data_IF_117659500158
#
_entry.id   IF_117659500158
#
_cell.length_a   1.000
_cell.length_b   1.000
_cell.length_c   1.000
_cell.angle_alpha   90.00
_cell.angle_beta   90.00
_cell.angle_gamma   90.00
#
_symmetry.space_group_name_H-M   'P 1'
#
loop_
_entity.id
_entity.type
_entity.pdbx_description
1 polymer ?
#
# COMPACT_ATOMS: atom_id res chain seq x y z
N UNK A 1 -31.31 5.47 -22.08
CA UNK A 1 -30.87 5.82 -23.27
C UNK A 1 -28.83 6.39 -22.84
N UNK A 2 -27.90 6.34 -23.78
CA UNK A 2 -26.82 6.54 -23.76
C UNK A 2 -26.95 8.04 -23.89
N UNK A 3 -26.88 9.50 -22.91
CA UNK A 3 -26.13 10.54 -23.53
C UNK A 3 -24.81 10.67 -24.01
N UNK A 4 -24.68 10.32 -25.08
CA UNK A 4 -23.13 10.16 -25.50
C UNK A 4 -22.90 11.90 -25.74
N UNK A 5 -22.10 11.96 -25.55
CA UNK A 5 -21.14 13.44 -25.29
C UNK A 5 -20.58 13.71 -26.89
N UNK A 6 -22.06 14.66 -26.89
CA UNK A 6 -21.74 14.73 -29.11
C UNK A 6 -20.43 15.29 -29.42
N UNK A 7 -19.64 16.46 -28.35
CA UNK A 7 -18.37 17.18 -28.95
C UNK A 7 -17.74 16.73 -28.48
N UNK A 8 -17.21 15.36 -28.17
CA UNK A 8 -15.84 14.37 -27.54
C UNK A 8 -15.51 13.79 -28.97
N UNK A 9 -15.91 13.61 -30.63
CA UNK A 9 -15.47 13.44 -31.43
C UNK A 9 -15.51 14.27 -31.99
N UNK A 10 -15.47 15.65 -31.97
CA UNK A 10 -15.01 16.38 -32.94
C UNK A 10 -14.02 17.43 -32.25
N UNK A 11 -13.44 16.78 -30.99
CA UNK A 11 -11.98 17.23 -30.62
C UNK A 11 -11.14 17.23 -31.57
N UNK A 12 -9.99 17.80 -31.37
CA UNK A 12 -8.84 17.48 -32.35
C UNK A 12 -7.93 16.17 -31.63
N UNK A 13 -7.58 14.67 -32.45
CA UNK A 13 -6.98 14.17 -32.46
C UNK A 13 -6.23 14.19 -30.82
N UNK A 14 -5.08 15.68 -31.24
CA UNK A 14 -4.54 15.19 -29.84
C UNK A 14 -4.99 15.84 -28.22
N UNK A 15 -6.07 16.50 -28.29
CA UNK A 15 -6.60 16.84 -26.99
C UNK A 15 -7.20 15.54 -26.92
N UNK A 16 -8.03 14.66 -27.68
CA UNK A 16 -8.84 13.42 -27.66
C UNK A 16 -8.26 12.16 -26.64
N UNK A 17 -6.84 12.37 -27.17
CA UNK A 17 -5.52 11.81 -26.56
C UNK A 17 -5.19 12.60 -25.15
N UNK A 18 -4.97 13.71 -25.09
CA UNK A 18 -4.62 14.29 -23.82
C UNK A 18 -5.48 13.87 -22.49
N UNK A 19 -6.97 13.73 -23.13
CA UNK A 19 -8.23 13.71 -22.18
C UNK A 19 -7.94 12.11 -21.86
N UNK A 20 -7.74 11.40 -22.79
CA UNK A 20 -7.50 9.79 -22.59
C UNK A 20 -6.44 9.32 -21.60
N UNK A 21 -5.91 9.82 -21.84
CA UNK A 21 -3.84 10.27 -20.66
C UNK A 21 -4.58 10.53 -19.48
N UNK A 22 -5.23 11.81 -19.28
CA UNK A 22 -5.03 12.10 -17.80
C UNK A 22 -6.19 10.86 -17.24
N UNK A 23 -7.22 10.55 -17.71
CA UNK A 23 -8.16 9.52 -17.27
C UNK A 23 -7.37 7.88 -16.68
N UNK A 24 -6.04 7.86 -17.19
CA UNK A 24 -5.15 6.71 -17.00
C UNK A 24 -4.11 7.23 -16.05
N UNK A 25 -4.20 8.23 -14.81
CA UNK A 25 -3.46 8.31 -13.99
C UNK A 25 -3.33 7.42 -13.11
N UNK A 26 -2.62 6.63 -12.71
CA UNK A 26 -2.69 5.49 -11.19
C UNK A 26 -1.86 7.05 -10.02
N UNK A 27 -2.54 6.28 -9.39
CA UNK A 27 -2.11 6.96 -8.15
C UNK A 27 -1.34 5.59 -6.87
N UNK A 28 -0.69 6.70 -5.80
CA UNK A 28 -0.01 5.84 -5.02
C UNK A 28 -1.14 4.89 -4.44
N UNK A 29 -0.80 3.68 -4.03
CA UNK A 29 -1.54 2.40 -3.66
C UNK A 29 -0.79 2.27 -2.06
N UNK A 30 -1.12 1.75 -0.99
CA UNK A 30 -1.02 0.93 -0.14
C UNK A 30 -0.19 -0.22 -0.34
N UNK A 31 0.88 -0.66 0.07
CA UNK A 31 1.60 -1.88 -0.07
C UNK A 31 1.48 -2.82 1.26
N UNK A 32 0.73 -4.10 1.20
CA UNK A 32 0.84 -4.71 2.72
C UNK A 32 2.63 -5.41 3.23
N UNK A 33 3.00 -5.23 4.73
CA UNK A 33 3.72 -5.78 4.72
C UNK A 33 3.53 -7.32 5.28
N UNK A 34 4.61 -8.25 4.56
CA UNK A 34 3.83 -9.60 4.73
C UNK A 34 5.21 -10.53 3.83
N UNK A 35 4.74 -11.83 4.21
CA UNK A 35 5.97 -12.60 3.55
C UNK A 35 6.24 -12.12 2.77
N UNK A 36 5.79 -12.40 1.55
CA UNK A 36 6.49 -11.84 0.17
C UNK A 36 6.74 -10.83 -0.44
N UNK A 37 6.75 -9.53 0.42
CA UNK A 37 7.40 -8.34 0.60
C UNK A 37 8.92 -8.26 1.70
N UNK A 38 8.75 -9.51 2.37
CA UNK A 38 10.32 -9.80 3.17
C UNK A 38 10.81 -10.31 2.27
N UNK A 39 10.04 -12.02 1.76
CA UNK A 39 11.06 -12.75 0.76
C UNK A 39 11.94 -12.02 -0.05
N UNK A 40 11.57 -11.13 -0.31
CA UNK A 40 11.50 -10.32 -2.34
C UNK A 40 13.15 -9.92 -1.79
N UNK A 41 13.52 -9.20 -0.78
CA UNK A 41 14.72 -8.95 0.14
C UNK A 41 15.95 -10.04 0.14
N UNK A 42 15.11 -10.65 1.34
CA UNK A 42 15.71 -11.98 2.08
C UNK A 42 16.26 -13.13 1.33
N UNK A 43 15.21 -13.43 -0.41
CA UNK A 43 15.30 -14.53 -0.46
C UNK A 43 15.85 -13.75 -2.11
N UNK A 44 16.18 -12.59 -2.24
CA UNK A 44 16.46 -12.02 -3.76
C UNK A 44 17.26 -12.99 -4.81
N UNK A 45 18.59 -13.70 -4.34
CA UNK A 45 18.74 -14.64 -5.30
C UNK A 45 18.55 -16.08 -5.14
N UNK A 46 17.36 -16.32 -4.86
CA UNK A 46 16.73 -17.91 -4.58
C UNK A 46 17.19 -19.04 -4.54
N UNK A 47 17.68 -18.38 -3.43
CA UNK A 47 18.46 -20.20 -2.49
C UNK A 47 17.91 -20.61 -2.04
N UNK A 48 16.47 -20.35 -1.09
CA UNK A 48 15.55 -20.85 -0.66
C UNK A 48 14.77 -21.64 -1.15
N UNK A 49 14.78 -23.22 -1.07
CA UNK A 49 13.72 -24.47 -1.57
C UNK A 49 12.39 -24.22 -1.81
N UNK A 50 11.85 -23.38 -0.22
CA UNK A 50 10.83 -22.97 -0.06
C UNK A 50 10.02 -22.33 -0.73
N UNK A 51 10.77 -20.92 -1.52
CA UNK A 51 9.91 -20.71 -2.26
C UNK A 51 10.16 -20.98 -3.86
N UNK A 52 11.03 -22.02 -4.63
CA UNK A 52 10.77 -22.15 -5.92
C UNK A 52 9.78 -22.12 -6.20
N UNK A 53 10.32 -21.29 -7.66
CA UNK A 53 8.61 -20.98 -8.38
C UNK A 53 8.04 -19.59 -7.89
N UNK A 54 8.38 -19.35 -7.10
CA UNK A 54 7.06 -18.26 -6.29
C UNK A 54 7.76 -17.29 -7.10
N UNK A 55 6.67 -16.25 -7.66
CA UNK A 55 6.81 -14.34 -7.91
C UNK A 55 7.14 -13.95 -6.52
N UNK A 56 8.28 -13.63 -6.25
CA UNK A 56 8.82 -12.93 -5.01
C UNK A 56 8.19 -11.26 -5.23
N UNK A 57 8.16 -10.39 -6.36
CA UNK A 57 7.97 -9.08 -6.54
C UNK A 57 6.42 -9.04 -5.36
N UNK A 58 6.51 -8.14 -5.04
CA UNK A 58 5.02 -7.36 -4.80
C UNK A 58 4.45 -6.38 -5.37
N UNK A 59 3.12 -6.68 -6.00
CA UNK A 59 2.16 -6.18 -6.83
C UNK A 59 1.05 -5.39 -6.06
N UNK A 60 0.69 -4.26 -6.72
CA UNK A 60 -0.32 -3.39 -6.01
C UNK A 60 -0.71 -3.88 -7.55
N UNK A 61 -2.49 -3.67 -7.31
CA UNK A 61 -3.87 -3.69 -8.40
C UNK A 61 -3.82 -2.70 -8.74
N UNK A 62 -4.09 -2.76 -10.14
CA UNK A 62 -4.28 -1.40 -10.69
C UNK A 62 -5.48 -1.38 -11.12
N UNK A 63 -6.63 0.04 -11.07
CA UNK A 63 -8.12 -0.41 -11.19
C UNK A 63 -8.14 -0.18 -12.70
N UNK A 64 -9.02 -1.03 -13.54
CA UNK A 64 -9.08 -1.50 -14.34
C UNK A 64 -9.91 0.30 -15.12
N UNK A 65 -9.45 0.38 -16.33
CA UNK A 65 -9.42 2.10 -16.88
C UNK A 65 -10.53 1.65 -17.37
N UNK A 66 -11.60 2.78 -17.68
CA UNK A 66 -12.23 2.95 -18.35
C UNK A 66 -12.44 3.00 -19.69
N UNK A 67 -11.01 3.60 -20.38
CA UNK A 67 -11.06 3.47 -21.27
C UNK A 67 -10.53 2.39 -22.73
N UNK A 68 -10.09 1.04 -22.18
CA UNK A 68 -10.16 -0.33 -22.66
C UNK A 68 -11.42 -0.45 -23.21
N UNK A 69 -12.53 0.13 -22.39
CA UNK A 69 -13.78 -0.66 -22.99
C UNK A 69 -14.59 0.48 -24.11
N UNK A 70 -14.23 1.82 -23.94
CA UNK A 70 -14.83 2.85 -24.51
C UNK A 70 -14.95 2.85 -26.24
N UNK A 71 -13.86 3.13 -26.62
CA UNK A 71 -13.66 3.04 -28.28
C UNK A 71 -12.05 2.38 -28.87
N UNK A 72 -11.54 1.93 -30.16
CA UNK A 72 -10.02 1.75 -30.42
C UNK A 72 -9.22 2.51 -29.66
N UNK A 73 -9.36 4.20 -30.01
CA UNK A 73 -8.28 5.50 -29.77
C UNK A 73 -8.02 5.44 -28.71
N UNK A 74 -9.35 4.95 -27.07
CA UNK A 74 -8.90 4.89 -25.46
C UNK A 74 -8.31 3.55 -25.28
N UNK A 75 -8.08 2.73 -26.39
CA UNK A 75 -7.71 1.49 -25.72
C UNK A 75 -6.74 1.19 -26.61
N UNK A 76 -6.59 1.65 -27.57
CA UNK A 76 -4.77 2.25 -27.98
C UNK A 76 -3.79 2.96 -26.93
N UNK A 77 -4.63 4.28 -26.34
CA UNK A 77 -4.01 5.05 -25.29
C UNK A 77 -3.81 4.15 -23.81
N UNK A 78 -4.78 3.54 -23.54
CA UNK A 78 -4.34 2.68 -22.13
C UNK A 78 -3.52 1.33 -22.50
N UNK A 79 -3.34 0.55 -23.57
CA UNK A 79 -2.37 -0.02 -23.83
C UNK A 79 -1.22 0.52 -23.54
N UNK A 80 -0.85 1.79 -24.33
CA UNK A 80 0.24 2.21 -24.18
C UNK A 80 0.57 2.75 -22.75
N UNK A 81 -0.09 2.76 -22.04
CA UNK A 81 -0.20 3.30 -21.23
C UNK A 81 0.20 2.53 -20.27
N UNK A 82 -0.01 1.26 -20.38
CA UNK A 82 0.07 0.16 -19.62
C UNK A 82 1.40 -0.44 -19.60
N UNK A 83 1.60 -0.38 -21.12
CA UNK A 83 2.92 -1.27 -21.16
C UNK A 83 4.15 -0.17 -20.99
N UNK A 84 4.09 1.67 -21.17
CA UNK A 84 4.75 2.51 -20.76
C UNK A 84 5.20 2.40 -18.96
N UNK A 85 4.30 1.92 -18.01
CA UNK A 85 4.36 1.68 -16.41
C UNK A 85 4.44 -0.48 -16.09
N UNK A 86 4.88 -0.81 -17.46
CA UNK A 86 4.75 -2.84 -16.44
C UNK A 86 3.74 -2.68 -16.19
N UNK A 87 2.67 -2.31 -16.07
CA UNK A 87 1.66 -2.87 -16.20
C UNK A 87 1.00 -4.02 -16.94
N UNK A 88 0.76 -5.11 -16.32
CA UNK A 88 0.39 -6.46 -16.09
C UNK A 88 -0.91 -6.95 -16.49
N UNK A 89 -1.58 -7.71 -17.24
CA UNK A 89 -2.93 -8.48 -16.60
C UNK A 89 -2.41 -9.84 -16.43
N UNK A 90 -3.35 -10.01 -15.21
CA UNK A 90 -3.03 -11.55 -14.22
C UNK A 90 -4.75 -12.03 -14.26
N UNK A 91 -4.71 -13.00 -13.70
CA UNK A 91 -6.02 -13.86 -13.73
C UNK A 91 -5.90 -13.94 -12.45
N UNK A 92 -6.76 -13.82 -11.46
CA UNK A 92 -7.22 -13.90 -10.06
C UNK A 92 -7.92 -14.71 -9.91
N UNK A 93 -7.58 -15.82 -9.32
CA UNK A 93 -8.56 -17.29 -9.29
C UNK A 93 -9.58 -16.78 -7.90
N UNK A 94 -9.15 -16.63 -7.32
CA UNK A 94 -10.52 -15.53 -6.55
C UNK A 94 -11.78 -15.24 -6.58
N UNK A 95 -11.39 -14.61 -7.73
CA UNK A 95 -12.65 -13.45 -8.39
C UNK A 95 -12.82 -14.08 -9.71
N UNK A 96 -12.47 -15.45 -10.34
CA UNK A 96 -12.42 -15.76 -11.31
C UNK A 96 -12.23 -13.94 -12.15
N UNK A 97 -11.17 -13.88 -12.35
CA UNK A 97 -11.14 -12.52 -13.39
C UNK A 97 -10.39 -11.91 -13.40
N UNK A 98 -9.84 -11.21 -14.81
CA UNK A 98 -8.42 -10.71 -15.12
C UNK A 98 -8.37 -9.43 -14.32
N UNK A 99 -7.50 -9.28 -13.52
CA UNK A 99 -6.63 -7.50 -12.75
C UNK A 99 -5.71 -7.03 -13.31
N UNK A 100 -5.36 -5.93 -13.28
CA UNK A 100 -4.63 -5.44 -13.72
C UNK A 100 -3.31 -5.11 -12.35
N UNK A 101 -2.51 -4.72 -12.70
CA UNK A 101 -1.44 -4.93 -11.62
C UNK A 101 -0.03 -4.39 -12.36
N UNK A 102 0.83 -3.90 -11.17
CA UNK A 102 2.08 -3.72 -11.43
C UNK A 102 3.15 -3.50 -10.37
N UNK A 103 3.94 -3.92 -10.71
CA UNK A 103 5.14 -4.24 -8.98
C UNK A 103 4.89 -2.76 -7.92
N UNK A 104 5.18 -3.08 -6.61
CA UNK A 104 5.52 -2.09 -6.14
C UNK A 104 6.42 -0.51 -6.41
N UNK A 105 5.77 0.42 -6.12
CA UNK A 105 7.06 1.56 -6.72
C UNK A 105 7.53 2.16 -5.31
N UNK A 106 8.74 2.07 -4.93
CA UNK A 106 8.87 2.62 -3.16
C UNK A 106 9.39 3.92 -3.67
N UNK A 107 8.75 4.59 -4.69
CA UNK A 107 9.07 6.24 -4.94
C UNK A 107 7.35 6.87 -4.43
N UNK A 108 6.55 5.97 -4.51
CA UNK A 108 4.52 6.40 -4.38
C UNK A 108 4.12 5.61 -3.39
N UNK A 109 4.40 4.49 -3.12
CA UNK A 109 3.33 3.30 -2.73
C UNK A 109 4.01 3.17 -1.35
N UNK A 110 3.15 3.47 -0.06
CA UNK A 110 3.64 3.41 1.45
C UNK A 110 3.70 1.66 1.48
N UNK A 111 4.92 1.31 1.86
CA UNK A 111 4.65 0.09 2.82
C UNK A 111 3.89 0.13 4.25
N UNK A 112 2.46 -0.31 4.31
CA UNK A 112 1.94 -0.80 5.37
C UNK A 112 2.00 -1.80 6.31
N UNK A 113 2.23 -1.57 7.84
CA UNK A 113 2.53 -2.23 8.65
C UNK A 113 1.82 -2.25 9.51
N UNK A 114 0.69 -4.04 9.55
CA UNK A 114 -0.43 -3.86 10.82
C UNK A 114 -0.24 -3.72 12.10
N UNK A 115 -1.03 -3.42 12.59
CA UNK A 115 -0.35 -3.83 14.37
C UNK A 115 0.07 -4.92 14.70
N UNK A 116 -0.58 -5.83 13.88
CA UNK A 116 -0.31 -6.93 14.49
C UNK A 116 0.97 -7.81 14.20
N UNK A 117 1.39 -6.93 13.05
CA UNK A 117 2.91 -7.57 12.72
C UNK A 117 3.72 -6.58 13.04
N UNK A 118 3.70 -5.23 13.65
CA UNK A 118 4.48 -4.66 14.09
C UNK A 118 5.42 -4.59 14.56
N UNK A 119 5.85 -5.78 15.71
CA UNK A 119 7.01 -6.56 16.77
C UNK A 119 7.50 -7.18 15.83
N UNK A 120 7.04 -8.46 14.33
CA UNK A 120 7.82 -8.48 13.71
C UNK A 120 8.66 -7.53 12.41
N UNK A 121 8.18 -6.59 12.25
CA UNK A 121 8.71 -5.77 11.43
C UNK A 121 9.91 -4.61 12.31
N UNK A 122 9.67 -4.61 13.74
CA UNK A 122 10.58 -3.91 14.51
C UNK A 122 11.79 -4.59 15.24
N UNK A 123 11.37 -5.93 15.06
CA UNK A 123 12.59 -6.95 15.08
C UNK A 123 13.71 -7.24 13.72
N UNK A 124 13.19 -6.66 12.75
CA UNK A 124 14.02 -6.94 11.45
C UNK A 124 15.37 -6.36 11.45
N UNK A 125 15.53 -5.27 12.26
CA UNK A 125 16.62 -4.99 12.41
C UNK A 125 17.84 -5.25 12.80
N UNK A 126 17.56 -6.02 13.96
CA UNK A 126 18.20 -7.17 14.11
C UNK A 126 19.03 -7.96 13.20
N UNK A 127 18.33 -8.69 12.17
CA UNK A 127 18.53 -9.59 11.49
C UNK A 127 19.42 -8.76 10.01
N UNK A 128 20.66 -8.58 10.25
CA UNK A 128 21.66 -7.53 9.61
C UNK A 128 22.17 -9.05 8.44
N UNK A 129 22.37 -9.88 8.62
CA UNK A 129 22.61 -11.18 8.34
C UNK A 129 21.89 -11.59 6.88
N UNK A 130 20.64 -10.87 6.59
CA UNK A 130 19.81 -11.33 5.77
C UNK A 130 19.67 -10.52 5.11
N UNK A 131 20.27 -10.02 4.53
CA UNK A 131 19.71 -8.70 3.18
C UNK A 131 18.41 -7.45 4.35
N UNK A 132 18.17 -7.42 5.31
CA UNK A 132 17.30 -6.87 5.86
C UNK A 132 17.57 -5.13 6.01
N UNK A 133 19.15 -4.66 5.53
CA UNK A 133 19.19 -3.34 5.27
C UNK A 133 19.38 -3.06 3.85
N UNK A 134 18.89 -3.56 2.71
CA UNK A 134 18.73 -3.32 1.61
C UNK A 134 16.87 -3.13 1.93
N UNK A 135 16.24 -4.16 2.58
CA UNK A 135 14.87 -3.75 2.63
C UNK A 135 14.31 -2.68 3.89
N UNK A 136 15.56 -2.29 4.59
CA UNK A 136 14.98 -0.76 5.35
C UNK A 136 15.32 0.14 3.91
N UNK A 137 16.47 0.04 3.53
CA UNK A 137 16.64 1.44 2.89
C UNK A 137 15.89 1.58 1.52
N UNK A 138 15.27 0.56 0.98
CA UNK A 138 14.23 -0.02 0.08
C UNK A 138 12.59 1.31 0.81
N UNK A 139 12.53 1.65 1.77
CA UNK A 139 11.07 2.18 2.91
C UNK A 139 11.14 3.67 2.38
N UNK A 140 10.72 4.16 1.73
CA UNK A 140 10.72 5.49 1.56
C UNK A 140 9.45 6.11 1.70
N UNK A 141 8.29 5.40 2.05
CA UNK A 141 7.33 6.10 2.51
C UNK A 141 6.53 4.45 3.54
N UNK A 142 5.97 4.53 5.21
CA UNK A 142 5.62 3.85 5.52
C UNK A 142 4.29 4.00 6.54
N UNK A 143 3.21 3.71 6.16
CA UNK A 143 2.10 3.25 7.01
C UNK A 143 1.75 3.00 7.68
N UNK A 144 1.35 3.52 9.10
CA UNK A 144 1.23 2.46 10.08
C UNK A 144 -0.10 2.92 10.89
N UNK A 145 -1.28 2.03 11.19
CA UNK A 145 -2.35 2.65 12.17
C UNK A 145 -1.87 3.59 13.28
N UNK A 146 -2.94 4.62 13.46
CA UNK A 146 -2.96 5.37 14.09
C UNK A 146 -2.48 5.62 15.26
N UNK A 147 -3.08 4.67 16.31
CA UNK A 147 -3.06 4.09 17.40
C UNK A 147 -1.45 2.88 17.18
N UNK A 148 -0.76 2.83 16.73
CA UNK A 148 0.63 1.79 16.23
C UNK A 148 1.38 3.77 16.34
N UNK A 149 1.29 4.16 15.56
CA UNK A 149 1.89 5.58 14.75
C UNK A 149 2.59 6.65 16.53
N UNK A 150 1.13 6.35 17.74
CA UNK A 150 1.14 7.01 18.34
C UNK A 150 1.85 6.37 19.29
N UNK A 151 1.77 5.43 20.06
CA UNK A 151 2.65 4.44 21.21
C UNK A 151 3.46 4.14 21.03
N UNK A 152 4.55 3.95 19.47
CA UNK A 152 5.60 3.45 18.92
C UNK A 152 6.38 4.27 18.53
N UNK A 153 6.64 5.79 18.71
CA UNK A 153 7.47 6.91 18.63
C UNK A 153 8.69 6.64 19.10
N UNK A 154 9.27 5.99 19.97
CA UNK A 154 10.53 5.36 20.61
C UNK A 154 11.04 4.31 19.65
N UNK A 155 10.17 3.62 19.38
CA UNK A 155 10.84 1.94 18.41
C UNK A 155 11.05 2.73 17.09
N UNK A 156 10.04 3.78 16.44
CA UNK A 156 9.81 4.87 15.14
C UNK A 156 11.22 5.18 14.77
N UNK A 157 11.54 5.80 15.97
CA UNK A 157 12.73 6.67 15.99
C UNK A 157 14.40 5.80 16.12
N UNK A 158 14.58 4.64 17.04
CA UNK A 158 15.32 3.88 16.53
C UNK A 158 15.53 2.80 14.99
N UNK A 159 14.19 2.80 14.43
CA UNK A 159 14.33 2.00 13.11
C UNK A 159 14.58 3.30 12.37
N UNK A 160 14.87 4.49 12.26
CA UNK A 160 15.01 5.43 11.60
C UNK A 160 16.58 4.83 11.11
N UNK A 161 17.80 4.37 11.53
CA UNK A 161 18.86 4.26 11.27
C UNK A 161 18.83 3.35 10.28
N UNK A 162 17.43 2.11 10.39
CA UNK A 162 17.52 0.86 9.36
C UNK A 162 16.88 1.59 8.25
N UNK A 163 15.91 2.30 8.17
CA UNK A 163 15.26 3.05 7.29
C UNK A 163 15.91 4.46 6.93
N UNK A 164 16.98 3.97 6.24
CA UNK A 164 17.71 5.95 5.84
C UNK A 164 17.28 6.66 4.94
N UNK A 165 16.40 6.02 4.15
CA UNK A 165 15.74 6.73 2.98
C UNK A 165 14.01 6.99 3.12
N UNK A 166 13.27 6.59 4.72
CA UNK A 166 12.44 7.13 4.93
C UNK A 166 12.09 8.46 4.55
N UNK A 167 11.00 8.79 4.10
CA UNK A 167 10.50 10.61 3.48
C UNK A 167 8.97 10.87 4.65
N UNK A 168 8.39 9.87 4.47
CA UNK A 168 6.71 10.03 4.47
C UNK A 168 6.24 8.91 5.56
N UNK A 169 5.61 9.37 6.67
CA UNK A 169 4.93 8.44 7.33
C UNK A 169 3.56 8.78 7.33
N UNK A 170 2.55 7.84 7.14
CA UNK A 170 1.58 7.52 7.11
C UNK A 170 0.48 7.16 8.32
N UNK A 171 -0.02 8.09 8.94
CA UNK A 171 -1.04 7.73 9.96
C UNK A 171 -1.67 7.45 9.43
N UNK A 172 -2.89 6.00 9.71
CA UNK A 172 -3.84 5.33 9.13
C UNK A 172 -4.96 5.69 10.16
N UNK A 173 -5.93 6.15 9.87
CA UNK A 173 -7.10 6.77 11.04
C UNK A 173 -8.24 6.05 10.34
N UNK A 174 -9.57 5.18 11.28
CA UNK A 174 -11.17 5.20 11.15
C UNK A 174 -10.28 3.00 10.12
N UNK A 175 -11.41 3.14 9.73
CA UNK A 175 -11.07 1.32 9.28
C UNK A 175 -9.73 1.18 8.25
N UNK A 176 -9.00 -0.16 9.05
CA UNK A 176 -7.86 -0.32 8.57
C UNK A 176 -8.07 -1.39 7.19
N UNK A 177 -6.81 -2.09 7.18
CA UNK A 177 -7.13 -2.48 5.67
C UNK A 177 -7.33 -4.34 6.26
N UNK A 178 -7.69 -4.33 5.59
CA UNK A 178 -7.90 -6.53 6.16
C UNK A 178 -6.72 -7.06 5.65
N UNK A 179 -5.74 -7.08 6.76
CA UNK A 179 -4.67 -8.12 6.34
C UNK A 179 -5.03 -9.71 6.02
N UNK A 180 -6.04 -10.36 5.95
CA UNK A 180 -6.64 -11.32 6.31
C UNK A 180 -6.85 -11.77 4.40
N UNK A 181 -7.30 -10.60 3.57
CA UNK A 181 -7.54 -10.63 1.88
C UNK A 181 -5.88 -10.83 1.61
N UNK A 182 -5.11 -10.03 2.13
CA UNK A 182 -3.83 -10.41 1.70
C UNK A 182 -2.74 -11.06 2.67
N UNK A 183 -3.42 -11.72 3.38
CA UNK A 183 -2.70 -13.33 3.64
C UNK A 183 -2.77 -14.24 2.93
N UNK A 184 -2.36 -14.25 1.76
CA UNK A 184 -2.20 -15.99 0.78
C UNK A 184 -0.95 -16.66 2.01
N UNK A 185 -1.63 -17.58 2.46
CA UNK A 185 -0.87 -18.89 3.31
C UNK A 185 0.95 -18.58 2.42
N UNK A 186 1.33 -18.46 3.46
CA UNK A 186 3.18 -18.61 3.02
C UNK A 186 2.70 -20.29 2.23
N UNK A 187 3.17 -20.36 1.01
CA UNK A 187 3.62 -21.58 0.18
C UNK A 187 3.80 -22.77 1.37
N UNK A 188 2.69 -23.51 1.91
CA UNK A 188 3.23 -24.70 2.75
C UNK A 188 4.06 -25.73 1.11
N UNK A 189 4.73 -26.26 1.83
CA UNK A 189 5.53 -27.16 0.84
C UNK A 189 4.70 -27.74 -0.21
N UNK A 190 4.17 -27.84 -1.12
CA UNK A 190 3.20 -28.49 -2.26
C UNK A 190 3.74 -29.20 -3.11
N UNK A 191 2.98 -30.51 -3.27
CA UNK A 191 4.01 -30.93 -4.24
C UNK A 191 4.23 -30.23 -5.33
N UNK A 192 5.12 -30.92 -6.10
CA UNK A 192 6.32 -30.22 -6.82
C UNK A 192 5.45 -29.73 -8.32
N UNK A 193 5.73 -28.27 -8.56
CA UNK A 193 5.44 -27.92 -9.94
C UNK A 193 4.36 -27.50 -9.84
N UNK A 194 3.54 -26.80 -9.31
CA UNK A 194 2.33 -26.02 -9.41
C UNK A 194 2.91 -24.28 -9.07
N UNK A 195 3.33 -23.76 -10.27
CA UNK A 195 3.24 -22.15 -9.56
C UNK A 195 2.30 -21.38 -8.92
N UNK A 196 2.61 -21.26 -7.44
CA UNK A 196 1.46 -20.71 -6.72
C UNK A 196 0.91 -19.35 -6.85
N UNK A 197 -0.62 -19.38 -7.17
CA UNK A 197 -1.12 -17.95 -7.74
C UNK A 197 -0.08 -16.81 -7.14
N UNK A 198 -0.44 -15.96 -8.06
CA UNK A 198 0.53 -15.13 -7.01
C UNK A 198 -0.85 -13.51 -6.66
N UNK A 199 -0.17 -13.95 -5.36
CA UNK A 199 -1.19 -12.99 -4.40
C UNK A 199 -1.10 -11.71 -4.76
N UNK A 200 -2.49 -11.30 -5.24
CA UNK A 200 -2.50 -10.05 -5.79
C UNK A 200 -2.82 -9.25 -4.88
N UNK A 201 -2.52 -8.05 -3.81
CA UNK A 201 -3.35 -7.59 -2.78
C UNK A 201 -4.08 -6.80 -3.05
N UNK A 202 -5.51 -6.34 -2.49
CA UNK A 202 -6.77 -5.69 -2.65
C UNK A 202 -5.98 -4.13 -2.65
N UNK A 203 -6.47 -3.09 -3.94
CA UNK A 203 -5.94 -1.78 -4.07
C UNK A 203 -6.59 -0.98 -2.76
N UNK A 204 -5.56 -0.51 -1.70
CA UNK A 204 -6.18 0.68 -1.15
C UNK A 204 -5.93 1.81 -1.77
N UNK A 205 -6.13 3.00 -1.66
CA UNK A 205 -5.82 4.37 -1.79
C UNK A 205 -6.41 5.15 -0.41
N UNK A 206 -5.42 6.02 -0.75
CA UNK A 206 -5.25 7.10 0.94
C UNK A 206 -6.19 8.56 0.46
N UNK A 207 -6.99 9.04 1.40
CA UNK A 207 -7.27 10.20 1.13
C UNK A 207 -7.22 11.32 2.87
N UNK A 208 -6.80 11.83 2.59
CA UNK A 208 -6.02 13.09 3.48
C UNK A 208 -7.88 12.96 4.66
N UNK A 209 -7.00 12.76 5.75
CA UNK A 209 -7.70 12.84 6.61
C UNK A 209 -6.92 14.50 7.69
N UNK A 210 -8.50 15.14 7.58
CA UNK A 210 -8.44 16.48 7.65
C UNK A 210 -9.54 17.00 8.81
N UNK A 211 -10.02 16.33 9.31
CA UNK A 211 -11.06 16.59 10.70
C UNK A 211 -10.33 16.97 12.12
N UNK A 212 -10.76 17.78 12.19
CA UNK A 212 -10.90 18.04 13.84
C UNK A 212 -10.33 17.22 14.75
N UNK A 213 -11.99 16.04 15.04
CA UNK A 213 -12.03 14.86 15.96
C UNK A 213 -12.23 13.55 14.38
N UNK A 214 -11.62 12.64 14.93
CA UNK A 214 -11.17 11.76 14.07
C UNK A 214 -11.18 10.50 14.75
N UNK A 215 -11.57 9.19 14.41
CA UNK A 215 -11.93 7.93 15.28
C UNK A 215 -10.62 6.86 14.87
N UNK A 216 -9.71 6.97 15.51
CA UNK A 216 -8.56 5.76 16.06
C UNK A 216 -8.94 4.41 16.14
N UNK A 217 -8.88 3.25 15.19
CA UNK A 217 -8.90 2.18 15.12
C UNK A 217 -8.19 1.55 16.52
N UNK A 218 -8.69 0.84 17.52
CA UNK A 218 -7.42 -0.34 18.05
C UNK A 218 -7.94 -1.44 18.05
N UNK A 219 -6.90 -2.27 17.80
CA UNK A 219 -7.05 -3.69 17.49
C UNK A 219 -5.87 -4.34 18.40
N UNK A 220 -6.36 -4.93 19.42
CA UNK A 220 -6.14 -5.85 20.23
C UNK A 220 -5.06 -7.13 19.97
N UNK A 221 -3.90 -7.62 20.23
CA UNK A 221 -2.81 -7.69 19.47
C UNK A 221 -2.77 -9.33 20.00
N UNK A 222 -3.40 -9.38 21.25
CA UNK A 222 -3.93 -10.54 21.97
C UNK A 222 -5.24 -12.04 21.69
N UNK A 223 -6.24 -11.29 21.07
CA UNK A 223 -7.45 -11.67 20.60
C UNK A 223 -7.93 -10.95 18.88
N UNK A 224 -7.27 -9.99 18.89
CA UNK A 224 -7.90 -9.22 17.84
C UNK A 224 -9.13 -8.31 17.88
N UNK A 225 -9.40 -8.29 18.96
CA UNK A 225 -10.98 -7.36 19.34
C UNK A 225 -10.32 -5.79 19.01
N UNK A 226 -12.07 -5.82 18.39
CA UNK A 226 -11.70 -3.93 17.72
C UNK A 226 -12.29 -2.83 18.63
N UNK A 227 -11.71 -1.93 19.16
CA UNK A 227 -12.60 -0.89 19.83
C UNK A 227 -12.00 0.21 19.00
N UNK A 228 -12.62 1.24 19.29
CA UNK A 228 -12.34 2.87 18.57
C UNK A 228 -12.50 3.77 19.65
N UNK A 229 -11.90 4.72 19.47
CA UNK A 229 -11.33 5.80 20.32
C UNK A 229 -11.58 7.27 19.56
N UNK A 230 -12.26 8.18 19.82
CA UNK A 230 -12.50 9.73 19.30
C UNK A 230 -11.42 10.34 20.04
N UNK A 231 -10.11 10.83 18.93
CA UNK A 231 -9.17 11.62 19.19
C UNK A 231 -9.18 13.15 18.35
N UNK A 232 -8.67 14.24 18.97
CA UNK A 232 -8.60 15.32 18.64
C UNK A 232 -7.60 15.17 17.98
N UNK A 233 -7.44 15.82 16.73
CA UNK A 233 -6.51 15.07 16.14
C UNK A 233 -5.35 16.39 16.30
N UNK A 234 -5.46 17.80 17.07
CA UNK A 234 -4.24 18.52 17.70
C UNK A 234 -3.35 18.34 18.19
N UNK A 235 -4.41 17.87 19.85
CA UNK A 235 -3.73 17.27 20.93
C UNK A 235 -2.92 16.35 20.44
N UNK A 236 -3.35 15.27 19.31
CA UNK A 236 -2.55 13.97 18.89
C UNK A 236 -1.29 14.62 18.21
N UNK A 237 -1.34 15.28 17.42
CA UNK A 237 0.05 15.89 16.57
C UNK A 237 0.79 16.33 18.01
N UNK A 238 0.16 17.83 18.68
CA UNK A 238 1.00 18.04 19.95
C UNK A 238 1.69 17.34 20.84
N UNK A 239 1.02 15.95 20.91
CA UNK A 239 1.46 14.84 21.58
C UNK A 239 2.40 13.97 21.33
N UNK A 240 2.59 13.67 19.54
CA UNK A 240 3.50 13.06 18.89
C UNK A 240 4.67 13.89 18.87
N UNK A 241 4.67 15.54 18.73
CA UNK A 241 5.54 16.03 18.43
C UNK A 241 6.44 16.11 19.14
N UNK A 242 5.94 16.24 20.63
CA UNK A 242 6.61 15.81 21.59
C UNK A 242 7.38 14.87 22.31
N UNK A 243 6.69 13.82 21.74
CA UNK A 243 7.20 12.43 21.50
C UNK A 243 8.83 12.54 21.01
N UNK A 244 8.60 12.99 19.58
CA UNK A 244 9.60 12.78 18.91
C UNK A 244 10.96 13.81 19.34
N UNK A 245 10.53 15.25 19.71
CA UNK A 245 11.46 16.16 20.54
C UNK A 245 12.13 15.36 21.58
N UNK A 246 11.42 14.34 22.42
CA UNK A 246 12.44 13.59 23.53
C UNK A 246 13.50 12.62 23.12
N UNK A 247 13.16 11.73 22.22
CA UNK A 247 13.38 10.62 20.98
C UNK A 247 14.79 11.16 20.69
N UNK A 248 15.70 10.00 20.36
CA UNK A 248 17.37 10.18 20.01
C UNK A 248 16.57 9.74 18.37
N UNK A 249 16.75 10.75 17.36
CA UNK A 249 16.62 11.29 15.99
C UNK A 249 18.05 10.90 15.36
N UNK A 250 18.12 10.34 14.16
CA UNK A 250 19.31 10.33 13.17
C UNK A 250 19.59 11.84 12.95
N UNK A 251 21.08 11.95 12.76
CA UNK A 251 21.26 13.28 12.23
C UNK A 251 20.79 13.78 10.72
N UNK A 252 20.40 12.72 9.89
CA UNK A 252 19.85 12.49 8.91
C UNK A 252 18.24 13.19 8.74
N UNK A 253 17.90 13.20 9.58
CA UNK A 253 16.26 13.00 10.21
C UNK A 253 16.09 14.47 11.04
N UNK A 254 17.31 15.20 10.84
CA UNK A 254 16.92 16.40 11.74
C UNK A 254 17.29 17.73 10.48
N UNK A 255 16.17 18.85 10.79
CA UNK A 255 16.87 19.52 9.68
C UNK A 255 17.89 20.79 10.68
N UNK A 256 18.01 21.67 9.79
CA UNK A 256 19.01 22.81 10.38
C UNK A 256 18.68 23.18 11.84
N UNK A 257 16.90 23.41 12.38
CA UNK A 257 16.46 23.74 13.39
C UNK A 257 16.27 23.42 14.33
N UNK A 258 16.66 22.04 13.98
CA UNK A 258 16.61 20.94 15.12
C UNK A 258 15.29 20.05 15.46
N UNK A 259 14.44 20.29 14.18
CA UNK A 259 13.31 19.85 13.91
C UNK A 259 13.17 18.08 13.37
N UNK A 260 12.51 17.66 13.62
CA UNK A 260 12.61 16.14 12.62
C UNK A 260 11.84 16.53 11.97
N UNK A 261 12.95 15.93 10.35
CA UNK A 261 12.52 16.41 8.59
C UNK A 261 11.98 15.21 8.44
N UNK A 262 10.54 14.35 9.04
CA UNK A 262 9.77 13.49 8.25
C UNK A 262 8.64 14.07 8.50
N UNK A 263 7.89 13.25 6.85
CA UNK A 263 6.57 14.21 6.68
C UNK A 263 5.69 13.49 7.22
N UNK A 264 4.61 14.03 8.44
CA UNK A 264 4.01 13.20 8.81
C UNK A 264 2.47 13.36 7.75
N UNK A 265 1.73 12.47 7.58
CA UNK A 265 0.53 12.67 6.84
C UNK A 265 -0.89 11.65 7.36
N UNK A 266 -1.68 12.05 7.41
CA UNK A 266 -3.11 11.69 8.64
C UNK A 266 -3.64 11.47 7.29
N UNK A 267 -4.46 10.00 7.15
CA UNK A 267 -4.93 9.56 5.97
C UNK A 267 -6.05 8.46 6.38
N UNK A 268 -7.29 8.16 5.45
CA UNK A 268 -8.11 7.41 5.36
C UNK A 268 -7.57 6.13 4.43
N UNK A 269 -8.65 5.05 4.73
CA UNK A 269 -8.33 4.35 3.89
C UNK A 269 -9.08 3.94 3.18
N UNK A 270 -9.08 3.44 1.75
CA UNK A 270 -10.61 2.87 1.36
C UNK A 270 -9.96 1.82 0.21
N UNK A 271 -10.47 0.60 0.59
CA UNK A 271 -10.85 -0.58 -0.23
C UNK A 271 -11.32 -0.35 -2.03
N UNK A 272 -10.56 -0.38 -3.15
CA UNK A 272 -10.90 -0.40 -4.03
C UNK A 272 -11.26 -1.37 -4.99
N UNK A 273 -12.47 -1.88 -4.77
CA UNK A 273 -12.47 -3.34 -5.38
C UNK A 273 -13.32 -3.24 -6.99
N UNK A 274 -12.77 -4.21 -7.67
CA UNK A 274 -13.57 -4.61 -9.23
C UNK A 274 -14.96 -4.70 -8.95
N UNK A 275 -15.74 -3.91 -9.21
CA UNK A 275 -17.50 -4.19 -9.24
C UNK A 275 -17.73 -5.67 -9.63
N UNK A 276 -18.00 -6.06 -8.64
CA UNK A 276 -19.33 -7.42 -8.42
C UNK A 276 -19.91 -6.90 -7.37
N UNK A 277 -21.15 -6.72 -8.08
CA UNK A 277 -22.66 -6.23 -7.66
C UNK A 277 -22.74 -6.89 -6.42
N UNK A 278 -23.18 -6.56 -5.27
CA UNK A 278 -23.61 -7.14 -4.08
C UNK A 278 -25.17 -7.20 -4.83
N UNK A 279 -25.06 -8.68 -5.03
CA UNK A 279 -26.37 -9.11 -5.12
C UNK A 279 -27.07 -9.04 -3.63
N UNK A 280 -28.34 -7.95 -3.69
CA UNK A 280 -29.19 -7.86 -3.13
C UNK A 280 -30.17 -9.06 -2.72
N UNK A 281 -29.87 -10.14 -2.11
CA UNK A 281 -30.58 -11.15 -1.95
C UNK A 281 -32.22 -10.38 -1.15
N UNK A 282 -33.20 -10.28 -1.63
CA UNK A 282 -34.33 -9.97 -1.83
C UNK A 282 -35.13 -11.40 -1.04
N UNK A 283 -35.13 -10.97 0.16
CA UNK A 283 -35.88 -12.01 0.92
C UNK A 283 -37.31 -12.05 0.17
N UNK A 284 -38.00 -13.46 0.01
CA UNK A 284 -38.92 -13.59 -0.75
C UNK A 284 -40.24 -14.41 0.53
#
# INVERSE_FOLDING_TARGET
MATSFPEFGRLPPEIRRLIWNFTLRDGPALCLFGWRWYVQFVDSHNEMEEFEGVDRRSYVEVPMPAALFVCREAREAAHAWMAARNVTMRFRDETQGHILVREWDPEQDPVYVPRNRWEEFSNLEEDWETGSAEMGASIKHLAVPAFTGYFSIPTLSSLLDWMPNLRSLYIVWGELPDTRKSNGARPEAGPEGMLYDVEVQPRWEMENEDSEVTSMCVVDPDDGEVSWEEVDMKDFCDEIEQQWALSEVPETFVTDLGEVNLKMVHVRVKEVGVGGKKAVVGES
#
